data_IF_907917481511
#
_entry.id   IF_907917481511
#
_cell.length_a   1.000
_cell.length_b   1.000
_cell.length_c   1.000
_cell.angle_alpha   90.00
_cell.angle_beta   90.00
_cell.angle_gamma   90.00
#
_symmetry.space_group_name_H-M   'P 1'
#
loop_
_entity.id
_entity.type
_entity.pdbx_description
1 polymer ?
#
# COMPACT_ATOMS: atom_id res chain seq x y z
N UNK A 1 59.03 20.02 1.09
CA UNK A 1 58.25 20.48 2.31
C UNK A 1 56.86 20.35 2.12
N UNK A 2 56.09 19.05 2.47
CA UNK A 2 55.31 18.48 2.46
C UNK A 2 53.91 19.42 3.44
N UNK A 3 52.85 20.16 2.97
CA UNK A 3 51.80 20.27 3.64
C UNK A 3 50.64 19.72 3.62
N UNK A 4 50.49 18.62 4.66
CA UNK A 4 49.69 17.49 4.40
C UNK A 4 48.71 18.59 4.84
N UNK A 5 46.84 18.42 4.19
CA UNK A 5 46.08 19.32 4.38
C UNK A 5 45.24 18.07 5.52
N UNK A 6 45.18 18.28 6.54
CA UNK A 6 44.02 17.30 7.40
C UNK A 6 42.60 18.03 7.29
N UNK A 7 42.17 16.92 6.44
CA UNK A 7 40.55 17.29 6.30
C UNK A 7 39.94 16.43 7.31
N UNK A 8 39.60 17.35 8.81
CA UNK A 8 38.85 16.77 9.40
C UNK A 8 37.44 16.13 9.59
N UNK A 9 37.09 14.89 9.20
CA UNK A 9 35.87 14.56 9.45
C UNK A 9 35.34 14.82 10.20
N UNK A 10 34.28 15.22 10.14
CA UNK A 10 33.03 15.17 11.40
C UNK A 10 32.75 13.94 12.33
N UNK A 11 33.36 13.69 13.43
CA UNK A 11 32.42 11.82 13.54
C UNK A 11 31.20 11.72 13.36
N UNK A 12 30.37 12.40 13.92
CA UNK A 12 29.03 12.62 13.96
C UNK A 12 28.10 11.73 12.61
N UNK A 13 28.67 12.31 11.31
CA UNK A 13 28.01 11.87 9.83
C UNK A 13 28.25 10.48 9.57
N UNK A 14 30.21 9.62 9.86
CA UNK A 14 29.87 8.74 9.60
C UNK A 14 29.79 7.72 10.70
N UNK A 15 29.78 8.25 12.13
CA UNK A 15 28.80 7.00 12.90
C UNK A 15 27.58 6.44 12.57
N UNK A 16 26.38 7.51 12.07
CA UNK A 16 25.30 7.60 12.09
C UNK A 16 24.81 6.66 10.95
N UNK A 17 25.70 7.08 9.49
CA UNK A 17 25.64 6.19 8.03
C UNK A 17 26.68 4.60 8.64
N UNK A 18 27.59 4.29 9.24
CA UNK A 18 28.04 3.10 9.53
C UNK A 18 26.49 2.04 10.51
N UNK A 19 26.14 3.07 11.46
CA UNK A 19 24.87 2.47 12.28
C UNK A 19 23.82 2.34 11.50
N UNK A 20 23.42 3.14 10.20
CA UNK A 20 22.70 2.73 9.28
C UNK A 20 23.07 1.42 7.82
N UNK A 21 23.95 1.22 7.89
CA UNK A 21 24.48 0.14 7.26
C UNK A 21 24.57 -1.03 7.84
N UNK A 22 25.20 -0.86 9.06
CA UNK A 22 25.04 -1.97 10.44
C UNK A 22 23.58 -2.43 10.53
N UNK A 23 22.52 -1.20 10.90
CA UNK A 23 21.23 -1.98 10.97
C UNK A 23 20.16 -3.22 9.89
N UNK A 24 20.77 -2.19 8.64
CA UNK A 24 20.30 -2.75 7.52
C UNK A 24 21.16 -4.01 6.96
N UNK A 25 22.00 -4.73 7.95
CA UNK A 25 22.87 -5.93 7.78
C UNK A 25 21.63 -6.93 9.09
N UNK A 26 21.56 -6.84 10.19
CA UNK A 26 21.21 -6.83 11.76
C UNK A 26 19.30 -7.17 11.09
N UNK A 27 18.53 -6.75 10.88
CA UNK A 27 17.37 -6.90 10.58
C UNK A 27 17.36 -7.87 9.26
N UNK A 28 17.34 -9.12 9.69
CA UNK A 28 17.15 -10.29 8.62
C UNK A 28 15.55 -10.90 8.63
N UNK A 29 14.85 -10.75 10.19
CA UNK A 29 14.03 -11.08 10.41
C UNK A 29 12.75 -10.30 9.55
N UNK A 30 11.69 -10.59 8.89
CA UNK A 30 10.36 -9.63 8.91
C UNK A 30 10.09 -8.60 10.02
N UNK A 31 9.77 -9.18 11.03
CA UNK A 31 9.84 -7.87 12.21
C UNK A 31 10.57 -7.07 12.24
N UNK A 32 11.98 -7.35 11.80
CA UNK A 32 13.19 -6.05 11.91
C UNK A 32 12.91 -5.04 10.99
N UNK A 33 12.19 -5.63 9.37
CA UNK A 33 12.54 -5.07 8.23
C UNK A 33 10.62 -3.98 8.27
N UNK A 34 9.81 -4.92 9.26
CA UNK A 34 8.69 -4.07 9.34
C UNK A 34 8.80 -2.80 10.59
N UNK A 35 9.44 -2.48 11.31
CA UNK A 35 10.10 -1.46 12.09
C UNK A 35 10.85 -0.61 11.11
N UNK A 36 11.86 -0.86 10.40
CA UNK A 36 12.82 0.12 9.55
C UNK A 36 11.48 0.80 8.79
N UNK A 37 10.27 -0.03 8.06
CA UNK A 37 9.26 0.52 7.18
C UNK A 37 8.36 1.28 8.34
N UNK A 38 7.98 1.38 8.88
CA UNK A 38 7.28 1.95 10.10
C UNK A 38 7.93 2.97 10.10
N UNK A 39 8.98 3.08 10.94
CA UNK A 39 10.16 4.46 11.02
C UNK A 39 10.58 5.51 9.63
N UNK A 40 10.53 4.57 8.09
CA UNK A 40 10.51 5.44 6.67
C UNK A 40 9.34 6.10 6.98
N UNK A 41 7.96 5.22 6.65
CA UNK A 41 7.11 6.56 6.50
C UNK A 41 6.44 6.88 7.54
N UNK A 42 6.83 7.04 8.81
CA UNK A 42 6.74 8.03 10.10
C UNK A 42 7.46 9.07 9.24
N UNK A 43 8.49 9.53 8.41
CA UNK A 43 9.24 10.45 8.23
C UNK A 43 8.25 11.44 7.16
N UNK A 44 7.03 11.20 6.54
CA UNK A 44 5.98 11.28 5.67
C UNK A 44 5.91 12.91 5.81
N UNK A 45 6.21 13.43 7.27
CA UNK A 45 5.94 15.03 7.35
C UNK A 45 6.75 15.87 7.72
N UNK A 46 8.36 15.37 7.48
CA UNK A 46 9.64 15.86 7.11
C UNK A 46 10.13 15.49 5.59
N UNK A 47 10.43 15.02 4.74
CA UNK A 47 10.74 13.92 3.61
C UNK A 47 9.66 14.03 2.65
N UNK A 48 10.35 15.33 1.70
CA UNK A 48 9.77 14.99 0.22
C UNK A 48 9.61 13.87 -0.72
N UNK A 49 10.57 12.86 -0.26
CA UNK A 49 10.63 11.50 -1.03
C UNK A 49 9.55 10.95 -0.32
N UNK A 50 9.74 10.82 0.55
CA UNK A 50 8.42 9.98 1.23
C UNK A 50 7.07 10.14 0.94
N UNK A 51 6.58 11.44 1.22
CA UNK A 51 5.90 12.18 0.68
C UNK A 51 4.90 11.94 -1.01
N UNK A 52 6.09 11.93 -1.84
CA UNK A 52 6.34 11.55 -3.27
C UNK A 52 6.01 10.40 -3.50
N UNK A 53 6.58 9.45 -2.81
CA UNK A 53 6.14 8.10 -2.54
C UNK A 53 4.95 7.64 -2.25
N UNK A 54 4.14 8.69 -1.05
CA UNK A 54 3.40 8.06 -0.60
C UNK A 54 2.16 8.81 -1.25
N UNK A 55 1.77 9.65 -2.72
CA UNK A 55 1.44 9.72 -3.81
C UNK A 55 0.68 11.44 -2.93
N UNK A 56 0.96 12.30 -2.23
CA UNK A 56 0.55 13.62 -1.94
C UNK A 56 0.43 14.80 -2.99
N UNK A 57 -0.67 15.21 -3.04
CA UNK A 57 -1.14 16.14 -3.73
C UNK A 57 -0.02 17.46 -3.89
N UNK A 58 0.43 17.91 -4.79
CA UNK A 58 1.37 18.77 -5.06
C UNK A 58 3.24 18.81 -4.63
N UNK A 59 2.96 16.99 -4.19
CA UNK A 59 4.65 16.98 -4.22
C UNK A 59 5.27 16.07 -5.35
N UNK A 60 6.59 16.45 -5.12
CA UNK A 60 7.17 15.74 -6.48
C UNK A 60 6.38 15.50 -7.71
N UNK A 61 6.42 14.47 -8.04
CA UNK A 61 5.75 13.83 -9.19
C UNK A 61 4.21 13.69 -9.41
N UNK A 62 3.60 14.12 -7.95
CA UNK A 62 2.48 15.09 -7.96
C UNK A 62 2.25 15.82 -7.93
N UNK A 63 3.03 17.32 -8.38
CA UNK A 63 2.81 18.54 -8.28
C UNK A 63 1.88 18.92 -9.46
N UNK A 64 1.97 17.95 -10.86
CA UNK A 64 0.50 18.27 -11.77
C UNK A 64 -0.45 17.31 -11.15
N UNK A 65 -1.65 18.38 -10.80
CA UNK A 65 -3.16 18.00 -9.89
C UNK A 65 -3.64 16.72 -11.19
N UNK A 66 -3.66 17.18 -12.68
CA UNK A 66 -4.29 16.66 -13.45
C UNK A 66 -3.52 14.59 -13.36
N UNK A 67 -1.84 15.08 -13.29
CA UNK A 67 -1.54 13.55 -13.19
C UNK A 67 -1.60 12.72 -12.03
N UNK A 68 -1.85 13.50 -10.61
CA UNK A 68 -2.54 13.13 -9.28
C UNK A 68 -3.98 12.61 -9.14
N UNK A 69 -5.01 13.39 -10.14
CA UNK A 69 -6.22 12.94 -10.25
C UNK A 69 -6.48 11.89 -11.08
N UNK A 70 -5.58 11.77 -12.22
CA UNK A 70 -5.50 10.02 -12.97
C UNK A 70 -5.00 9.00 -12.47
N UNK A 71 -4.72 8.94 -11.03
CA UNK A 71 -4.58 7.60 -10.17
C UNK A 71 -5.97 7.43 -10.20
N UNK A 72 -6.48 8.09 -9.21
CA UNK A 72 -7.67 7.55 -8.84
C UNK A 72 -8.49 7.53 -9.63
N UNK A 73 -9.23 8.08 -10.99
CA UNK A 73 -9.75 8.14 -11.77
C UNK A 73 -9.19 6.42 -12.74
N UNK A 74 -8.09 6.19 -12.61
CA UNK A 74 -7.82 4.94 -13.33
C UNK A 74 -7.88 3.67 -12.52
N UNK A 75 -8.09 3.73 -11.03
CA UNK A 75 -8.68 2.92 -10.52
C UNK A 75 -10.02 2.80 -10.08
N UNK A 76 -10.54 3.81 -10.05
CA UNK A 76 -12.02 3.57 -10.05
C UNK A 76 -12.23 2.91 -11.42
N UNK A 77 -11.86 3.00 -12.66
CA UNK A 77 -11.95 2.52 -13.63
C UNK A 77 -11.98 1.03 -13.49
N UNK A 78 -11.40 0.90 -12.94
CA UNK A 78 -10.76 -0.18 -12.77
C UNK A 78 -11.61 -1.38 -11.56
N UNK A 79 -12.18 -0.51 -10.73
CA UNK A 79 -13.22 -1.14 -9.89
C UNK A 79 -14.23 -1.20 -10.47
N UNK A 80 -14.75 -0.23 -11.54
CA UNK A 80 -16.03 -0.33 -12.13
C UNK A 80 -16.37 -1.75 -13.44
N UNK A 81 -14.85 -2.15 -13.76
CA UNK A 81 -14.64 -3.38 -14.65
C UNK A 81 -14.70 -4.56 -13.31
N UNK A 82 -13.81 -4.77 -12.41
CA UNK A 82 -14.57 -5.80 -11.39
C UNK A 82 -15.82 -5.99 -11.18
N UNK A 83 -16.83 -4.97 -10.84
CA UNK A 83 -18.19 -4.87 -10.53
C UNK A 83 -18.71 -6.04 -11.73
N UNK A 84 -18.49 -5.38 -12.96
CA UNK A 84 -19.18 -6.07 -14.16
C UNK A 84 -18.41 -7.73 -14.19
N UNK A 85 -17.44 -7.74 -13.87
CA UNK A 85 -17.00 -9.06 -13.62
C UNK A 85 -17.40 -10.32 -12.76
N UNK A 86 -17.82 -9.33 -11.32
CA UNK A 86 -18.09 -10.16 -10.01
C UNK A 86 -19.73 -10.43 -10.00
N UNK A 87 -20.11 -9.38 -11.25
CA UNK A 87 -21.89 -9.47 -11.39
C UNK A 87 -22.33 -8.84 -10.13
N UNK A 88 -21.55 -7.41 -9.44
CA UNK A 88 -22.40 -6.79 -8.49
C UNK A 88 -22.98 -6.10 -8.93
N UNK A 89 -24.10 -6.44 -8.12
CA UNK A 89 -25.50 -5.64 -8.67
C UNK A 89 -26.13 -4.72 -7.85
N UNK A 90 -25.55 -4.95 -6.27
CA UNK A 90 -25.86 -3.86 -5.47
C UNK A 90 -25.16 -2.63 -4.88
N UNK A 91 -24.93 -1.36 -4.77
CA UNK A 91 -24.59 -0.60 -4.66
C UNK A 91 -23.71 -0.63 -3.20
N UNK A 92 -21.69 -0.56 -4.10
CA UNK A 92 -21.60 -0.71 -2.89
C UNK A 92 -21.39 0.99 -1.27
N UNK A 93 -21.46 0.32 -0.28
CA UNK A 93 -21.58 0.77 0.57
C UNK A 93 -20.64 1.14 1.27
N UNK A 94 -19.56 0.30 1.50
CA UNK A 94 -18.80 0.29 2.36
C UNK A 94 -17.27 -0.22 1.49
N UNK A 95 -16.34 0.84 2.07
CA UNK A 95 -14.88 0.67 0.96
C UNK A 95 -13.90 0.43 2.31
N UNK A 96 -13.08 -0.34 1.72
CA UNK A 96 -11.33 -0.23 2.65
C UNK A 96 -10.43 0.27 2.13
N UNK A 97 -9.79 1.06 1.86
CA UNK A 97 -8.18 1.18 1.96
C UNK A 97 -7.03 1.26 2.20
N UNK A 98 -6.18 0.35 2.00
CA UNK A 98 -5.37 -0.32 2.72
C UNK A 98 -4.07 0.32 2.01
N UNK A 99 -3.54 1.60 3.09
CA UNK A 99 -2.62 2.64 2.33
C UNK A 99 -2.94 3.49 2.03
N UNK A 100 -3.77 4.56 2.07
CA UNK A 100 -4.57 5.11 1.00
C UNK A 100 -3.53 6.49 0.36
N UNK A 101 -2.50 6.55 1.21
CA UNK A 101 -1.31 7.86 0.87
C UNK A 101 -1.96 8.97 1.07
N UNK A 102 -1.91 9.76 0.21
CA UNK A 102 -2.04 11.04 -0.20
C UNK A 102 -3.86 11.43 -0.42
N UNK A 103 -4.68 9.88 -0.74
CA UNK A 103 -5.97 9.86 -0.60
C UNK A 103 -6.46 10.36 -2.17
N UNK A 104 -5.75 9.90 -3.22
CA UNK A 104 -6.14 10.01 -4.89
C UNK A 104 -6.98 8.93 -4.65
N UNK A 105 -7.36 7.86 -4.84
CA UNK A 105 -8.51 7.28 -4.28
C UNK A 105 -10.24 7.45 -4.10
N UNK A 106 -9.22 7.91 -2.69
CA UNK A 106 -10.50 8.56 -1.21
C UNK A 106 -11.15 9.71 -2.32
N UNK A 107 -10.51 10.28 -3.31
CA UNK A 107 -11.47 11.24 -3.75
C UNK A 107 -12.26 11.21 -4.69
N UNK A 108 -12.05 9.82 -5.83
CA UNK A 108 -13.27 9.29 -6.52
C UNK A 108 -14.08 8.41 -6.02
N UNK A 109 -13.23 8.22 -4.72
CA UNK A 109 -14.59 6.87 -4.06
C UNK A 109 -15.68 7.52 -3.48
N UNK A 110 -14.89 8.53 -2.76
CA UNK A 110 -16.12 8.86 -1.52
C UNK A 110 -17.03 9.84 -1.94
N UNK A 111 -16.84 10.56 -2.98
CA UNK A 111 -18.30 10.80 -3.65
C UNK A 111 -19.51 9.82 -4.15
N UNK A 112 -19.25 8.73 -3.70
CA UNK A 112 -20.12 7.59 -4.44
C UNK A 112 -20.49 6.90 -3.66
N UNK A 113 -19.19 6.34 -2.50
CA UNK A 113 -19.61 5.16 -1.51
C UNK A 113 -20.07 5.90 -0.03
N UNK A 114 -20.82 5.61 0.67
CA UNK A 114 -21.61 6.23 2.19
C UNK A 114 -20.33 6.30 3.37
N UNK A 115 -19.27 5.16 3.79
CA UNK A 115 -18.00 4.92 4.02
C UNK A 115 -17.08 4.81 3.63
N UNK A 116 -15.85 5.34 3.93
CA UNK A 116 -14.29 4.79 2.82
C UNK A 116 -14.07 4.84 4.08
N UNK A 117 -13.14 3.70 4.59
CA UNK A 117 -12.14 3.08 5.90
C UNK A 117 -10.54 3.68 4.94
N UNK A 118 -10.00 4.59 5.32
CA UNK A 118 -8.78 4.69 5.29
C UNK A 118 -7.89 3.54 6.13
N UNK A 119 -7.00 2.85 5.79
CA UNK A 119 -6.50 1.64 6.88
C UNK A 119 -4.60 1.84 6.38
N UNK A 120 -4.22 2.23 7.68
CA UNK A 120 -2.92 3.05 7.30
C UNK A 120 -1.84 3.14 8.79
N UNK A 121 -0.13 2.85 8.95
CA UNK A 121 0.68 2.97 9.47
C UNK A 121 0.98 4.64 9.83
N UNK A 122 0.78 4.98 8.93
CA UNK A 122 1.30 6.69 8.80
C UNK A 122 -0.05 7.46 9.02
N UNK A 123 0.27 7.70 10.25
CA UNK A 123 -1.01 9.13 10.86
C UNK A 123 -0.90 10.36 9.83
N UNK A 124 0.28 10.69 9.07
CA UNK A 124 0.31 11.74 8.18
C UNK A 124 -0.25 11.65 7.17
N UNK A 125 -0.14 10.46 6.95
CA UNK A 125 -0.79 9.75 5.32
C UNK A 125 -2.08 9.84 5.11
N UNK A 126 -2.82 9.49 6.63
CA UNK A 126 -4.24 9.57 6.75
C UNK A 126 -4.76 11.09 7.49
N UNK A 127 -3.56 11.82 7.87
CA UNK A 127 -4.25 13.32 7.83
C UNK A 127 -4.51 13.82 6.45
N UNK A 128 -3.17 13.67 6.03
CA UNK A 128 -3.31 14.24 4.25
C UNK A 128 -4.54 13.38 3.82
N UNK A 129 -4.84 12.62 3.52
CA UNK A 129 -5.81 12.22 3.01
C UNK A 129 -7.40 12.61 3.62
N UNK A 130 -7.15 12.63 4.90
CA UNK A 130 -8.95 13.64 5.10
C UNK A 130 -8.82 14.86 4.76
N UNK A 131 -7.20 15.56 4.68
CA UNK A 131 -7.34 16.85 4.72
C UNK A 131 -7.91 17.03 2.83
N UNK A 132 -7.56 15.96 2.23
CA UNK A 132 -7.90 16.09 1.17
C UNK A 132 -9.39 16.14 0.70
N UNK A 133 -9.94 14.85 1.12
CA UNK A 133 -11.34 14.55 1.15
C UNK A 133 -12.03 15.84 2.01
N UNK A 134 -11.93 16.02 2.83
CA UNK A 134 -11.99 17.63 3.79
C UNK A 134 -12.38 18.57 2.60
N UNK A 135 -11.04 19.07 2.17
CA UNK A 135 -10.72 19.97 0.72
C UNK A 135 -11.97 20.32 -0.12
N UNK A 136 -12.70 18.93 -0.39
CA UNK A 136 -13.68 19.32 -1.36
C UNK A 136 -14.82 19.07 -1.00
N UNK A 137 -15.29 19.74 0.35
CA UNK A 137 -16.92 19.09 1.23
C UNK A 137 -16.93 17.84 1.31
N UNK A 138 -16.15 16.69 0.88
CA UNK A 138 -16.87 15.50 0.70
C UNK A 138 -16.89 14.75 2.24
N UNK A 139 -17.46 13.64 2.58
CA UNK A 139 -17.83 13.16 3.61
C UNK A 139 -17.83 11.76 3.47
N UNK A 140 -17.73 10.57 4.98
CA UNK A 140 -17.72 9.49 4.67
C UNK A 140 -15.93 8.92 4.72
N UNK A 141 -15.36 9.93 4.70
CA UNK A 141 -13.98 8.96 5.07
C UNK A 141 -13.87 8.97 6.21
N UNK A 142 -13.24 7.81 6.58
CA UNK A 142 -12.92 7.48 7.97
C UNK A 142 -11.13 6.67 8.48
N UNK A 143 -10.40 7.53 8.45
CA UNK A 143 -9.28 6.99 9.12
C UNK A 143 -9.01 6.11 9.88
N UNK A 144 -7.86 5.26 9.63
CA UNK A 144 -8.19 3.84 10.93
C UNK A 144 -6.39 3.62 10.88
N UNK A 145 -5.88 4.10 11.79
CA UNK A 145 -4.58 3.63 12.47
C UNK A 145 -3.90 2.76 12.77
N UNK A 146 -3.41 1.38 12.23
CA UNK A 146 -2.80 0.53 13.09
C UNK A 146 -1.40 0.64 13.11
N UNK A 147 -0.62 -0.37 14.15
CA UNK A 147 0.31 -0.77 14.29
C UNK A 147 0.99 -1.73 13.34
N UNK A 148 2.18 -1.46 12.74
CA UNK A 148 2.90 -2.41 11.62
C UNK A 148 2.89 -3.47 12.42
N UNK A 149 2.88 -3.91 13.31
CA UNK A 149 3.10 -5.70 13.91
C UNK A 149 1.63 -6.17 14.62
N UNK A 150 0.60 -5.45 14.81
CA UNK A 150 -0.90 -5.70 14.77
C UNK A 150 -1.75 -5.43 14.09
N UNK A 151 -1.34 -5.72 12.91
CA UNK A 151 -2.87 -5.69 11.49
C UNK A 151 -3.95 -5.96 12.24
N UNK A 152 -4.33 -6.90 12.90
CA UNK A 152 -5.65 -7.40 13.00
C UNK A 152 -6.38 -6.62 13.53
N UNK A 153 -5.77 -5.17 14.01
CA UNK A 153 -6.84 -4.43 15.11
C UNK A 153 -7.69 -3.43 14.09
N UNK A 154 -7.41 -4.22 12.61
CA UNK A 154 -7.88 -3.02 11.33
C UNK A 154 -9.85 -3.97 11.78
N UNK A 155 -9.50 -5.25 12.12
CA UNK A 155 -10.94 -6.11 11.94
C UNK A 155 -11.57 -5.68 13.57
N UNK A 156 -11.17 -4.98 14.20
CA UNK A 156 -11.89 -4.45 15.51
C UNK A 156 -12.49 -3.03 15.26
N UNK A 157 -11.69 -2.00 14.33
CA UNK A 157 -11.78 -0.69 14.02
C UNK A 157 -13.04 -0.41 12.56
N UNK A 158 -13.12 -1.14 11.63
CA UNK A 158 -13.85 -1.38 10.97
C UNK A 158 -15.08 -2.11 11.39
N UNK A 159 -15.86 -1.46 11.72
CA UNK A 159 -17.31 -1.65 12.39
C UNK A 159 -18.40 -2.27 11.94
N UNK A 160 -18.38 -2.86 10.36
CA UNK A 160 -19.07 -3.75 9.82
C UNK A 160 -18.61 -3.98 8.52
N UNK A 161 -18.54 -5.23 7.78
CA UNK A 161 -17.99 -5.98 6.75
C UNK A 161 -18.55 -4.70 5.61
N UNK A 162 -17.04 -4.90 4.46
CA UNK A 162 -17.36 -3.90 3.84
C UNK A 162 -17.59 -4.96 2.06
N UNK A 163 -18.10 -3.77 1.32
CA UNK A 163 -18.29 -4.42 -0.29
C UNK A 163 -17.32 -4.43 -1.22
N UNK A 164 -16.28 -3.65 -0.58
CA UNK A 164 -15.04 -3.17 -1.61
C UNK A 164 -13.74 -3.04 -0.80
N UNK A 165 -12.19 -4.23 -1.10
CA UNK A 165 -11.42 -3.65 -0.18
C UNK A 165 -10.53 -3.25 -1.72
N UNK A 166 -9.60 -2.30 -1.37
CA UNK A 166 -8.62 -1.40 -2.44
C UNK A 166 -7.26 -1.64 -1.97
N UNK A 167 -6.38 -2.15 -2.52
CA UNK A 167 -4.93 -1.98 -2.58
C UNK A 167 -3.99 -1.42 -3.64
N UNK A 168 -3.42 -0.31 -3.88
CA UNK A 168 -3.00 -0.15 -5.01
C UNK A 168 -1.40 0.35 -4.44
N UNK A 169 -0.57 0.60 -5.68
CA UNK A 169 0.84 0.87 -5.19
C UNK A 169 1.35 0.67 -3.50
N UNK A 170 0.77 -0.73 -2.90
CA UNK A 170 1.32 -1.08 -1.58
C UNK A 170 2.55 -1.97 -1.51
N UNK A 171 1.95 -3.30 -2.04
CA UNK A 171 2.69 -4.78 -1.81
C UNK A 171 3.94 -4.66 -2.13
N UNK A 172 4.45 -3.94 -2.91
CA UNK A 172 5.62 -3.46 -2.92
C UNK A 172 6.85 -3.20 -2.43
N UNK A 173 6.12 -2.55 -1.12
CA UNK A 173 6.70 -1.97 0.12
C UNK A 173 6.74 -2.53 1.51
N UNK A 174 5.82 -3.74 1.40
CA UNK A 174 5.57 -4.91 2.58
C UNK A 174 7.19 -5.07 2.82
N UNK A 175 7.25 -5.34 4.37
CA UNK A 175 8.91 -5.94 4.80
C UNK A 175 8.90 -7.22 4.75
N UNK A 176 7.89 -7.66 4.14
CA UNK A 176 8.54 -9.39 3.55
C UNK A 176 6.95 -9.94 2.50
N UNK A 177 6.83 -11.38 1.29
CA UNK A 177 5.74 -11.71 1.38
C UNK A 177 4.58 -11.72 2.25
N UNK A 178 5.75 -12.65 3.64
CA UNK A 178 4.54 -13.04 4.77
C UNK A 178 3.35 -11.97 4.95
N UNK A 179 3.96 -10.40 5.03
CA UNK A 179 3.01 -10.24 5.57
C UNK A 179 2.02 -9.56 4.79
N UNK A 180 2.44 -9.54 3.24
CA UNK A 180 1.44 -9.40 2.20
C UNK A 180 0.10 -10.39 1.90
N UNK A 181 0.92 -11.59 2.52
CA UNK A 181 -0.40 -12.68 2.37
C UNK A 181 -0.71 -12.30 3.58
N UNK A 182 -0.41 -11.86 4.61
CA UNK A 182 -1.52 -11.83 5.90
C UNK A 182 -2.29 -10.18 5.32
N UNK A 183 -2.15 -9.54 4.70
CA UNK A 183 -2.87 -8.52 4.63
C UNK A 183 -4.04 -8.85 3.63
N UNK A 184 -3.89 -9.54 2.77
CA UNK A 184 -4.70 -10.18 2.04
C UNK A 184 -5.27 -11.28 2.72
N UNK A 185 -5.18 -11.94 3.54
CA UNK A 185 -5.79 -13.11 4.60
C UNK A 185 -7.06 -11.56 5.46
N UNK A 186 -6.59 -10.79 5.86
CA UNK A 186 -7.27 -9.73 6.34
C UNK A 186 -8.25 -9.16 5.59
N UNK A 187 -7.85 -8.72 4.17
CA UNK A 187 -8.81 -8.11 3.24
C UNK A 187 -10.13 -9.31 3.21
N UNK A 188 -9.97 -10.93 2.99
CA UNK A 188 -11.21 -11.61 2.72
C UNK A 188 -11.62 -11.80 3.99
N UNK A 189 -11.37 -11.52 5.41
CA UNK A 189 -12.24 -11.22 6.76
C UNK A 189 -12.77 -9.89 6.52
N UNK A 190 -12.30 -8.67 6.66
CA UNK A 190 -12.95 -7.68 6.14
C UNK A 190 -14.14 -7.96 5.20
N UNK A 191 -13.83 -8.39 4.06
CA UNK A 191 -14.93 -8.37 2.82
C UNK A 191 -15.91 -8.75 3.39
N UNK A 192 -17.48 -8.45 3.01
CA UNK A 192 -18.73 -8.93 3.25
C UNK A 192 -18.94 -10.25 2.29
N UNK A 193 -19.63 -11.47 2.28
CA UNK A 193 -20.20 -12.17 1.79
C UNK A 193 -20.63 -11.65 0.12
N UNK A 194 -20.01 -12.32 -0.78
CA UNK A 194 -19.94 -11.64 -2.47
C UNK A 194 -19.06 -10.49 -2.75
N UNK A 195 -18.46 -9.76 -1.40
CA UNK A 195 -18.20 -8.59 -1.56
C UNK A 195 -16.59 -8.34 -2.31
N UNK A 196 -15.95 -7.72 -2.67
CA UNK A 196 -14.92 -7.66 -4.03
C UNK A 196 -13.49 -6.95 -3.85
N UNK A 197 -12.37 -7.08 -4.04
CA UNK A 197 -11.52 -7.02 -3.87
C UNK A 197 -10.07 -6.47 -5.47
N UNK A 198 -9.94 -5.27 -5.30
CA UNK A 198 -8.53 -5.15 -6.21
C UNK A 198 -7.13 -4.90 -5.74
N UNK A 199 -6.51 -5.75 -5.42
CA UNK A 199 -5.09 -5.70 -5.17
C UNK A 199 -4.14 -5.89 -5.84
N UNK A 200 -3.32 -4.60 -6.06
CA UNK A 200 -2.01 -4.54 -7.20
C UNK A 200 -1.03 -5.33 -6.24
N UNK A 201 0.14 -6.00 -6.80
CA UNK A 201 1.28 -6.46 -6.46
C UNK A 201 2.03 -6.18 -7.84
N UNK A 202 3.59 -5.92 -7.35
CA UNK A 202 4.65 -5.81 -8.29
C UNK A 202 4.91 -7.49 -8.09
N UNK A 203 4.71 -7.73 -9.09
CA UNK A 203 5.36 -9.24 -9.99
C UNK A 203 6.81 -9.57 -9.85
N UNK A 204 7.31 -10.21 -9.69
CA UNK A 204 9.17 -10.74 -10.56
C UNK A 204 8.78 -11.39 -11.65
N UNK A 205 9.38 -10.48 -12.37
CA UNK A 205 10.13 -10.56 -13.92
C UNK A 205 10.83 -11.24 -14.60
N UNK A 206 11.79 -12.12 -12.96
CA UNK A 206 12.93 -13.01 -13.56
C UNK A 206 14.14 -11.94 -13.42
N UNK A 207 14.19 -10.78 -13.62
CA UNK A 207 15.27 -9.21 -13.51
C UNK A 207 15.74 -9.31 -11.91
N UNK A 208 17.04 -9.39 -12.13
CA UNK A 208 17.37 -9.21 -10.54
C UNK A 208 17.22 -7.72 -9.68
N UNK A 209 16.54 -6.60 -10.49
CA UNK A 209 15.98 -5.33 -10.13
C UNK A 209 14.59 -5.93 -9.42
N UNK A 210 13.49 -6.45 -10.21
CA UNK A 210 12.39 -7.02 -9.10
C UNK A 210 12.08 -7.87 -8.73
N UNK A 211 13.08 -8.57 -8.40
CA UNK A 211 13.37 -9.65 -7.09
C UNK A 211 13.80 -8.87 -5.65
N UNK A 212 12.63 -10.05 -5.00
CA UNK A 212 12.10 -9.51 -3.80
C UNK A 212 13.69 -9.27 -2.88
N UNK A 213 13.52 -8.31 -2.55
CA UNK A 213 14.73 -7.91 -0.95
C UNK A 213 14.79 -8.36 0.09
N UNK A 214 15.96 -8.78 0.60
CA UNK A 214 15.58 -8.93 2.10
C UNK A 214 16.51 -8.16 3.38
N UNK A 215 16.86 -7.16 2.51
CA UNK A 215 17.92 -6.51 3.48
C UNK A 215 17.89 -4.49 3.19
N UNK A 216 18.18 -3.96 3.50
CA UNK A 216 18.18 -2.27 3.06
C UNK A 216 16.71 -1.81 2.37
N UNK A 217 15.86 -1.87 3.69
CA UNK A 217 14.65 -1.45 3.28
C UNK A 217 14.41 -0.10 2.59
N UNK A 218 15.13 0.91 3.07
CA UNK A 218 15.16 2.32 3.01
C UNK A 218 15.51 2.53 1.49
N UNK A 219 16.97 2.07 0.90
CA UNK A 219 17.29 1.95 -0.18
C UNK A 219 16.79 1.09 -1.70
N UNK A 220 15.72 0.03 -0.77
CA UNK A 220 14.88 -0.74 -1.91
C UNK A 220 13.37 -0.26 -2.15
N UNK A 221 12.67 0.68 -0.91
CA UNK A 221 11.47 0.94 -0.92
C UNK A 221 10.62 0.21 -1.60
N UNK A 222 11.10 0.93 -3.00
CA UNK A 222 10.09 0.89 -4.09
C UNK A 222 10.04 -0.57 -5.14
N UNK A 223 11.16 -1.52 -4.35
CA UNK A 223 11.06 -2.78 -5.05
C UNK A 223 11.17 -3.80 -4.26
N UNK A 224 10.70 -3.42 -2.93
CA UNK A 224 11.56 -4.57 -1.78
C UNK A 224 10.86 -5.77 -1.85
N UNK A 225 9.71 -6.03 -2.24
CA UNK A 225 8.77 -6.90 -1.89
C UNK A 225 8.08 -6.96 -3.25
N UNK A 226 8.38 -7.99 -4.10
CA UNK A 226 7.61 -8.87 -5.48
C UNK A 226 7.19 -10.38 -5.05
N UNK A 227 6.19 -10.67 -6.19
CA UNK A 227 5.10 -11.87 -5.97
C UNK A 227 5.69 -12.39 -7.46
N UNK A 228 5.15 -13.64 -7.31
CA UNK A 228 5.01 -14.63 -8.62
C UNK A 228 3.20 -14.71 -9.16
N UNK A 229 3.12 -13.99 -10.06
CA UNK A 229 1.70 -14.34 -10.36
C UNK A 229 1.04 -15.41 -9.70
N UNK A 230 1.26 -16.45 -10.37
CA UNK A 230 0.65 -17.85 -9.74
C UNK A 230 0.21 -18.33 -8.21
N UNK A 231 1.66 -18.17 -8.22
CA UNK A 231 1.75 -17.77 -6.79
C UNK A 231 0.92 -16.92 -5.63
N UNK A 232 0.86 -15.46 -6.17
CA UNK A 232 -0.38 -14.35 -5.41
C UNK A 232 -1.48 -15.05 -6.01
N UNK A 233 -1.91 -16.05 -7.15
CA UNK A 233 -3.04 -16.36 -7.52
C UNK A 233 -3.41 -17.21 -6.49
N UNK A 234 -2.80 -18.13 -6.30
CA UNK A 234 -2.93 -19.35 -5.42
C UNK A 234 -3.34 -18.75 -3.38
N UNK A 235 -2.62 -17.84 -3.34
CA UNK A 235 -2.70 -16.86 -2.11
C UNK A 235 -4.23 -16.81 -1.82
N UNK A 236 -4.71 -16.11 -3.24
CA UNK A 236 -5.51 -15.43 -3.23
C UNK A 236 -7.36 -16.67 -2.73
N UNK A 237 -6.86 -17.72 -3.55
CA UNK A 237 -7.68 -18.90 -3.19
C UNK A 237 -7.36 -19.56 -1.83
N UNK A 238 -6.88 -19.61 -0.96
CA UNK A 238 -6.35 -20.45 -0.26
C UNK A 238 -6.85 -19.25 1.04
N UNK A 239 -7.18 -17.87 0.61
CA UNK A 239 -7.63 -17.49 1.81
C UNK A 239 -8.91 -16.62 1.34
N UNK A 240 -9.68 -17.92 0.80
CA UNK A 240 -11.50 -17.79 0.58
C UNK A 240 -11.60 -16.48 -0.63
N UNK A 241 -10.73 -15.86 -1.34
CA UNK A 241 -10.98 -15.38 -2.60
C UNK A 241 -11.09 -15.95 -4.22
N UNK A 242 -12.21 -15.85 -4.97
CA UNK A 242 -11.91 -16.22 -6.56
C UNK A 242 -11.29 -14.84 -7.06
N UNK A 243 -9.96 -15.62 -7.71
CA UNK A 243 -9.72 -14.62 -8.94
C UNK A 243 -10.66 -14.91 -9.92
N UNK A 244 -11.13 -13.55 -10.65
CA UNK A 244 -11.67 -13.67 -11.38
C UNK A 244 -10.87 -12.66 -12.52
N UNK A 245 -9.54 -12.38 -12.95
CA UNK A 245 -9.23 -11.82 -13.78
C UNK A 245 -7.72 -10.97 -13.53
N UNK A 246 -6.44 -11.29 -14.16
CA UNK A 246 -5.78 -10.49 -13.85
C UNK A 246 -4.90 -9.69 -14.77
N UNK A 247 -4.85 -7.87 -14.25
CA UNK A 247 -4.69 -7.03 -15.55
C UNK A 247 -2.64 -6.67 -15.27
N UNK A 248 -2.36 -6.96 -16.12
CA UNK A 248 -0.82 -6.53 -16.38
C UNK A 248 -0.46 -5.59 -16.84
N UNK A 249 0.11 -4.21 -16.38
CA UNK A 249 1.21 -3.40 -16.90
C UNK A 249 2.58 -3.72 -16.59
N UNK A 250 3.36 -4.31 -17.92
CA UNK A 250 4.62 -5.00 -18.16
C UNK A 250 5.92 -3.67 -17.81
N UNK A 251 5.05 -2.38 -18.04
CA UNK A 251 6.57 -1.48 -18.26
C UNK A 251 6.70 -0.82 -17.01
N UNK A 252 6.02 -0.74 -15.84
CA UNK A 252 6.13 -1.24 -14.32
C UNK A 252 5.98 -2.07 -13.54
N UNK A 253 5.86 -3.86 -13.76
CA UNK A 253 5.98 -4.95 -13.64
C UNK A 253 4.59 -5.17 -12.51
N UNK A 254 3.34 -4.25 -12.77
CA UNK A 254 2.10 -4.26 -11.97
C UNK A 254 1.27 -5.20 -12.24
N UNK A 255 0.41 -5.98 -11.72
CA UNK A 255 -0.51 -6.68 -11.57
C UNK A 255 -1.50 -6.86 -10.95
N UNK A 256 -2.50 -6.26 -11.31
CA UNK A 256 -4.09 -6.01 -11.09
C UNK A 256 -5.02 -7.21 -10.72
N UNK A 257 -5.26 -7.77 -9.50
CA UNK A 257 -5.82 -8.74 -9.35
C UNK A 257 -7.20 -8.42 -8.84
N UNK A 258 -8.44 -8.94 -9.97
CA UNK A 258 -9.69 -8.61 -9.84
C UNK A 258 -10.45 -10.01 -8.73
N UNK A 259 -10.99 -9.82 -7.69
CA UNK A 259 -10.86 -10.98 -6.88
C UNK A 259 -12.64 -10.92 -6.20
N UNK A 260 -13.06 -11.87 -5.91
CA UNK A 260 -14.97 -11.99 -5.53
C UNK A 260 -14.75 -12.98 -3.88
N UNK A 261 -14.78 -12.18 -3.02
CA UNK A 261 -14.80 -13.16 -1.93
C UNK A 261 -16.25 -14.60 -2.10
N UNK A 262 -15.35 -15.60 -1.58
CA UNK A 262 -16.62 -16.86 -1.94
C UNK A 262 -17.49 -16.69 -1.09
N UNK A 263 -18.91 -17.47 -1.83
CA UNK A 263 -20.03 -17.48 -0.77
C UNK A 263 -19.42 -18.14 0.65
N UNK A 264 -20.32 -18.13 1.62
CA UNK A 264 -19.85 -19.11 2.67
C UNK A 264 -20.96 -20.28 2.03
N UNK A 265 -20.28 -21.45 1.81
CA UNK A 265 -21.42 -22.74 1.19
C UNK A 265 -21.90 -23.32 2.79
N UNK A 266 -23.36 -23.00 3.11
CA UNK A 266 -23.65 -23.24 3.99
C UNK A 266 -24.20 -24.71 3.82
#
# INVERSE_FOLDING_TARGET
MNRLIKAAIKPGKTWKRTMQIASGYLYRSEAGIARNAAALWARSTSDELIRDLSHWRGEGRWADEDNWDRIGQGHFKMFEKLCLLADVTQPIQRVVEWDPGGGANAMWFCPKVPVFYGVDISPANLAECQRQVKSRGLKGFRPILIDIDKLEQCLELVEEPVDFFLSTAVYQHFPGKEYGIRVTELAARLLADEGVALIQIRYDDGSPLLKAKKRNYEKNVVTFTSYDIHAFWQIAIDVGMAPLAVSLNPKVAYAYFFLKKGGSNG
#
